data_IF_206670353809
#
_entry.id   IF_206670353809
#
_cell.length_a   1.000
_cell.length_b   1.000
_cell.length_c   1.000
_cell.angle_alpha   90.00
_cell.angle_beta   90.00
_cell.angle_gamma   90.00
#
_symmetry.space_group_name_H-M   'P 1'
#
loop_
_entity.id
_entity.type
_entity.pdbx_description
1 polymer ?
#
# COMPACT_ATOMS: atom_id res chain seq x y z
N UNK A 1 -25.55 -31.41 -1.53
CA UNK A 1 -25.86 -31.07 -0.03
C UNK A 1 -24.68 -30.26 0.59
N UNK A 2 -24.67 -29.09 1.06
CA UNK A 2 -23.93 -28.83 1.90
C UNK A 2 -23.46 -29.87 3.37
N UNK A 3 -22.24 -30.16 3.81
CA UNK A 3 -22.11 -30.87 4.63
C UNK A 3 -21.80 -30.08 5.74
N UNK A 4 -21.55 -28.84 5.66
CA UNK A 4 -21.54 -28.24 7.39
C UNK A 4 -21.89 -26.66 6.77
N UNK A 5 -22.87 -26.19 7.72
CA UNK A 5 -23.35 -24.69 7.37
C UNK A 5 -23.11 -23.82 8.17
N UNK A 6 -22.05 -24.15 9.44
CA UNK A 6 -22.01 -23.43 10.43
C UNK A 6 -21.40 -21.99 10.19
N UNK A 7 -20.47 -21.94 8.71
CA UNK A 7 -19.45 -20.26 8.32
C UNK A 7 -20.81 -19.82 7.78
N UNK A 8 -21.62 -20.17 6.97
CA UNK A 8 -22.78 -19.58 6.15
C UNK A 8 -23.59 -19.21 7.04
N UNK A 9 -24.23 -19.73 8.37
CA UNK A 9 -25.17 -19.40 9.72
C UNK A 9 -24.26 -18.44 10.61
N UNK A 10 -22.77 -18.34 10.32
CA UNK A 10 -21.75 -17.50 11.26
C UNK A 10 -22.01 -15.93 10.30
N UNK A 11 -21.83 -15.94 8.90
CA UNK A 11 -22.11 -14.68 8.13
C UNK A 11 -23.21 -14.44 8.23
N UNK A 12 -24.49 -15.13 8.42
CA UNK A 12 -26.05 -14.99 8.31
C UNK A 12 -26.53 -15.02 6.72
N UNK A 13 -25.95 -16.01 6.45
CA UNK A 13 -26.23 -16.21 4.81
C UNK A 13 -26.73 -17.55 4.51
N UNK A 14 -27.42 -17.60 2.99
CA UNK A 14 -27.65 -18.74 2.96
C UNK A 14 -26.26 -19.85 1.90
N UNK A 15 -26.28 -20.98 2.23
CA UNK A 15 -25.39 -21.90 1.55
C UNK A 15 -25.45 -21.43 -0.31
N UNK A 16 -26.17 -20.97 -0.77
CA UNK A 16 -26.41 -20.85 -2.28
C UNK A 16 -25.91 -19.18 -2.41
N UNK A 17 -25.45 -18.62 -1.63
CA UNK A 17 -25.15 -17.28 -1.03
C UNK A 17 -23.91 -16.81 -2.43
N UNK A 18 -24.10 -15.37 -3.08
CA UNK A 18 -23.20 -15.06 -4.51
C UNK A 18 -21.95 -14.95 -3.31
N UNK A 19 -20.64 -14.72 -3.92
CA UNK A 19 -19.50 -14.24 -3.17
C UNK A 19 -19.81 -12.65 -2.75
N UNK A 20 -20.59 -11.75 -3.32
CA UNK A 20 -21.28 -10.50 -3.00
C UNK A 20 -21.94 -10.49 -1.74
N UNK A 21 -22.84 -11.45 -1.56
CA UNK A 21 -23.40 -11.37 -0.28
C UNK A 21 -22.71 -11.97 0.87
N UNK A 22 -22.01 -12.87 0.66
CA UNK A 22 -20.86 -13.50 1.54
C UNK A 22 -20.02 -12.39 2.20
N UNK A 23 -19.55 -11.23 1.14
CA UNK A 23 -18.69 -10.55 1.09
C UNK A 23 -19.41 -9.56 1.88
N UNK A 24 -19.96 -9.16 1.89
CA UNK A 24 -21.53 -7.91 2.39
C UNK A 24 -21.89 -8.32 4.14
N UNK A 25 -22.09 -10.04 4.00
CA UNK A 25 -22.53 -10.19 5.36
C UNK A 25 -21.30 -10.43 6.08
N UNK A 26 -19.94 -10.88 5.92
CA UNK A 26 -18.90 -10.46 6.23
C UNK A 26 -18.34 -9.10 7.05
N UNK A 27 -18.98 -8.19 6.23
CA UNK A 27 -18.51 -6.96 6.28
C UNK A 27 -19.80 -6.37 7.81
N UNK A 28 -20.72 -6.94 8.07
CA UNK A 28 -21.55 -6.75 8.57
C UNK A 28 -21.44 -7.92 10.13
N UNK A 29 -21.19 -8.74 10.02
CA UNK A 29 -20.75 -9.45 10.87
C UNK A 29 -19.32 -9.06 11.62
N UNK A 30 -18.53 -8.91 11.03
CA UNK A 30 -17.27 -8.20 11.50
C UNK A 30 -17.73 -6.61 12.31
N UNK A 31 -18.72 -5.78 11.62
CA UNK A 31 -19.22 -4.39 12.40
C UNK A 31 -19.99 -5.29 13.87
N UNK A 32 -20.37 -5.65 13.89
CA UNK A 32 -21.33 -6.20 15.04
C UNK A 32 -20.84 -7.08 15.89
N UNK A 33 -19.69 -7.84 15.44
CA UNK A 33 -18.89 -8.65 16.64
C UNK A 33 -17.54 -7.98 16.99
N UNK A 34 -17.60 -7.07 16.62
CA UNK A 34 -16.21 -6.26 16.44
C UNK A 34 -16.17 -5.98 18.26
N UNK A 35 -14.83 -6.39 19.05
CA UNK A 35 -14.78 -6.10 20.41
C UNK A 35 -14.74 -4.76 20.40
N UNK A 36 -14.63 -3.52 19.84
CA UNK A 36 -15.14 -2.19 20.43
C UNK A 36 -16.46 -2.03 20.63
N UNK A 37 -17.33 -2.68 20.05
CA UNK A 37 -18.54 -2.57 20.35
C UNK A 37 -19.23 -3.42 20.81
N UNK A 38 -18.30 -4.29 21.24
CA UNK A 38 -18.79 -5.13 22.59
C UNK A 38 -18.04 -5.39 23.68
N UNK A 39 -17.36 -4.05 24.32
CA UNK A 39 -16.15 -4.16 25.40
C UNK A 39 -16.73 -4.92 26.19
N UNK A 40 -17.90 -5.15 26.63
CA UNK A 40 -18.52 -6.03 27.61
C UNK A 40 -18.32 -7.27 27.84
N UNK A 41 -18.48 -8.09 26.40
CA UNK A 41 -18.23 -9.27 26.06
C UNK A 41 -16.90 -10.03 25.90
N UNK A 42 -16.44 -10.67 26.99
CA UNK A 42 -14.80 -11.58 27.02
C UNK A 42 -14.58 -11.88 25.23
N UNK A 43 -16.46 -12.85 25.09
CA UNK A 43 -15.89 -13.23 23.76
C UNK A 43 -15.93 -13.00 22.53
N UNK A 44 -15.82 -11.23 22.76
CA UNK A 44 -16.13 -10.76 20.96
C UNK A 44 -14.92 -11.60 20.27
N UNK A 45 -13.51 -11.18 21.16
CA UNK A 45 -12.44 -11.13 20.13
C UNK A 45 -12.55 -13.04 19.67
N UNK A 46 -12.58 -13.80 20.33
CA UNK A 46 -13.17 -15.08 19.88
C UNK A 46 -14.00 -15.00 18.50
N UNK A 47 -15.64 -14.17 18.64
CA UNK A 47 -16.18 -14.37 17.33
C UNK A 47 -16.06 -13.76 16.68
N UNK A 48 -15.20 -12.62 16.33
CA UNK A 48 -14.95 -11.81 15.99
C UNK A 48 -13.64 -12.83 14.54
N UNK A 49 -12.80 -13.28 15.16
CA UNK A 49 -11.91 -14.17 14.46
C UNK A 49 -12.48 -15.61 13.88
N UNK A 50 -13.69 -16.35 14.38
CA UNK A 50 -14.50 -17.44 13.44
C UNK A 50 -15.12 -16.76 12.38
N UNK A 51 -15.66 -15.26 12.75
CA UNK A 51 -16.15 -14.36 11.31
C UNK A 51 -14.92 -14.53 10.56
N UNK A 52 -14.13 -14.05 10.82
CA UNK A 52 -12.86 -13.54 9.88
C UNK A 52 -12.56 -15.23 8.84
N UNK A 53 -12.46 -16.40 10.10
CA UNK A 53 -12.34 -17.80 9.51
C UNK A 53 -13.35 -18.00 8.44
N UNK A 54 -14.94 -18.05 9.01
CA UNK A 54 -16.09 -18.32 8.23
C UNK A 54 -15.63 -17.44 6.50
N UNK A 55 -15.44 -16.43 6.98
CA UNK A 55 -14.99 -15.22 5.54
C UNK A 55 -13.90 -15.62 4.92
N UNK A 56 -12.69 -15.82 5.39
CA UNK A 56 -11.62 -16.64 4.42
C UNK A 56 -12.39 -17.59 3.55
N UNK A 57 -12.43 -19.30 4.41
CA UNK A 57 -13.03 -20.00 3.42
C UNK A 57 -14.06 -19.89 2.76
N UNK A 58 -15.28 -19.29 3.30
CA UNK A 58 -16.45 -18.92 2.01
C UNK A 58 -16.10 -17.94 0.97
N UNK A 59 -15.16 -17.23 1.00
CA UNK A 59 -14.87 -16.01 -0.30
C UNK A 59 -14.17 -17.01 -1.19
N UNK A 60 -12.99 -17.59 -0.46
CA UNK A 60 -12.21 -18.43 -1.97
C UNK A 60 -13.44 -19.54 -2.47
N UNK A 61 -13.29 -19.00 -3.52
CA UNK A 61 -13.91 -20.76 -4.61
C UNK A 61 -13.88 -22.09 -4.22
N UNK A 62 -12.63 -22.32 -3.89
CA UNK A 62 -11.98 -23.69 -3.67
C UNK A 62 -11.46 -24.04 -2.18
N UNK A 63 -11.49 -23.06 -1.74
CA UNK A 63 -11.93 -23.36 -0.11
C UNK A 63 -13.37 -23.78 0.31
N UNK A 64 -14.31 -22.71 -0.21
CA UNK A 64 -15.41 -23.06 -0.30
C UNK A 64 -16.34 -24.33 -0.57
N UNK A 65 -15.59 -24.72 -1.84
CA UNK A 65 -16.29 -26.01 -2.42
C UNK A 65 -15.21 -27.01 -1.56
N UNK A 66 -14.17 -27.28 -1.30
CA UNK A 66 -13.35 -28.14 0.08
C UNK A 66 -14.55 -28.03 0.97
N UNK A 67 -14.94 -26.95 1.79
CA UNK A 67 -16.01 -26.92 3.03
C UNK A 67 -17.33 -27.28 2.63
N UNK A 68 -17.83 -26.95 1.50
CA UNK A 68 -18.96 -27.52 1.14
C UNK A 68 -19.29 -28.83 1.29
N UNK A 69 -17.85 -29.44 0.56
CA UNK A 69 -17.85 -31.06 0.55
C UNK A 69 -17.50 -32.19 1.45
N UNK A 70 -16.20 -31.41 2.60
CA UNK A 70 -15.68 -31.97 3.23
C UNK A 70 -16.04 -31.30 5.08
N UNK A 71 -16.17 -30.55 4.83
CA UNK A 71 -17.12 -29.68 6.21
C UNK A 71 -15.80 -28.83 7.31
N UNK A 72 -15.55 -28.61 8.24
CA UNK A 72 -14.83 -27.44 8.74
C UNK A 72 -13.59 -27.99 8.86
N UNK A 73 -13.31 -29.32 9.65
CA UNK A 73 -11.82 -29.39 9.92
C UNK A 73 -10.94 -30.06 8.21
N UNK A 74 -11.69 -30.06 7.11
CA UNK A 74 -10.70 -30.18 6.10
C UNK A 74 -10.59 -29.12 5.02
N UNK A 75 -11.06 -27.78 5.46
CA UNK A 75 -11.35 -26.88 4.98
C UNK A 75 -10.65 -25.27 5.01
N UNK A 76 -10.13 -25.42 7.01
CA UNK A 76 -9.45 -24.46 7.55
C UNK A 76 -7.62 -24.70 6.81
N UNK A 77 -7.05 -23.59 6.34
CA UNK A 77 -5.39 -23.59 6.31
C UNK A 77 -5.22 -23.94 7.48
N UNK A 78 -3.43 -25.24 7.77
CA UNK A 78 -3.40 -25.85 8.91
C UNK A 78 -2.52 -24.46 9.63
N UNK A 79 -2.25 -23.49 9.51
CA UNK A 79 -1.82 -21.90 10.11
C UNK A 79 -2.92 -20.67 9.69
N UNK A 80 -3.48 -20.49 10.95
CA UNK A 80 -4.57 -19.34 10.88
C UNK A 80 -4.07 -18.04 9.91
N UNK A 81 -4.46 -17.15 9.38
CA UNK A 81 -4.11 -16.18 8.93
C UNK A 81 -2.80 -16.35 8.03
N UNK A 82 -2.41 -17.10 7.20
CA UNK A 82 -0.95 -17.29 7.19
C UNK A 82 -0.36 -16.02 6.23
N UNK A 83 -0.72 -15.43 6.11
CA UNK A 83 -0.32 -13.72 5.35
C UNK A 83 -0.73 -12.43 5.85
N UNK A 84 -0.09 -11.61 6.47
CA UNK A 84 -0.15 -10.37 6.90
C UNK A 84 -0.52 -9.32 5.67
N UNK A 85 0.25 -10.13 4.40
CA UNK A 85 -0.34 -9.53 2.98
C UNK A 85 -1.88 -9.78 2.50
N UNK A 86 -2.49 -10.97 2.64
CA UNK A 86 -3.64 -11.23 2.20
C UNK A 86 -4.81 -11.04 3.49
N UNK A 87 -4.24 -10.82 4.35
CA UNK A 87 -5.42 -9.72 5.49
C UNK A 87 -5.07 -8.23 4.97
N UNK A 88 -4.19 -7.57 4.74
CA UNK A 88 -4.13 -6.40 4.04
C UNK A 88 -4.88 -6.42 2.90
N UNK A 89 -4.84 -6.68 2.04
CA UNK A 89 -5.48 -7.38 0.86
C UNK A 89 -7.14 -6.71 1.00
N UNK A 90 -7.39 -7.88 1.67
CA UNK A 90 -9.16 -8.03 1.96
C UNK A 90 -9.31 -6.48 3.08
N UNK A 91 -8.14 -6.06 3.71
CA UNK A 91 -9.00 -4.70 4.59
C UNK A 91 -8.76 -3.57 3.72
N UNK A 92 -7.84 -3.65 2.46
CA UNK A 92 -7.94 -2.60 1.67
C UNK A 92 -8.79 -2.30 0.36
N UNK A 93 -9.74 -3.68 0.11
CA UNK A 93 -10.16 -4.11 -0.71
C UNK A 93 -9.72 -4.26 -2.28
N UNK A 94 -8.36 -4.84 -2.17
CA UNK A 94 -7.35 -5.00 -3.73
C UNK A 94 -8.02 -5.56 -4.54
N UNK A 95 -8.58 -6.66 -4.51
CA UNK A 95 -9.22 -7.42 -4.94
C UNK A 95 -10.35 -6.58 -6.10
N UNK A 96 -11.23 -5.94 -5.25
CA UNK A 96 -12.25 -5.47 -6.29
C UNK A 96 -11.88 -4.18 -7.08
N UNK A 97 -10.67 -3.32 -7.03
CA UNK A 97 -9.72 -2.40 -7.22
C UNK A 97 -8.80 -3.07 -8.45
N UNK A 98 -8.56 -4.64 -8.35
CA UNK A 98 -7.43 -4.95 -9.05
C UNK A 98 -7.61 -4.53 -10.77
N UNK A 99 -8.71 -4.82 -11.47
CA UNK A 99 -9.06 -3.79 -12.56
C UNK A 99 -8.63 -2.52 -12.97
N UNK A 100 -8.96 -1.49 -12.09
CA UNK A 100 -8.19 -0.55 -12.25
C UNK A 100 -6.86 0.20 -11.57
N UNK A 101 -6.35 -0.72 -10.56
CA UNK A 101 -5.13 -0.36 -9.90
C UNK A 101 -4.51 -1.40 -9.76
N UNK A 102 -4.34 -2.63 -10.12
CA UNK A 102 -3.55 -3.77 -9.67
C UNK A 102 -3.38 -4.41 -8.27
N UNK A 103 -2.57 -5.07 -8.21
CA UNK A 103 -2.31 -6.06 -6.87
C UNK A 103 -1.74 -4.96 -5.82
N UNK A 104 -2.12 -4.78 -5.06
CA UNK A 104 -1.07 -3.64 -3.80
C UNK A 104 0.04 -4.81 -3.47
N UNK A 105 1.43 -4.58 -3.69
CA UNK A 105 2.64 -5.32 -3.52
C UNK A 105 3.67 -4.40 -2.08
N UNK A 106 3.17 -3.12 -2.02
CA UNK A 106 3.85 -2.74 -1.03
C UNK A 106 4.11 -3.29 0.00
N UNK A 107 3.22 -3.46 0.89
CA UNK A 107 3.55 -4.13 1.99
C UNK A 107 4.44 -5.45 2.00
N UNK A 108 4.03 -6.50 1.23
CA UNK A 108 4.62 -8.08 0.55
C UNK A 108 6.40 -7.47 0.78
N UNK A 109 6.46 -6.23 -0.44
CA UNK A 109 7.82 -5.62 -0.65
C UNK A 109 9.10 -5.62 0.06
N UNK A 110 7.93 -4.47 1.36
CA UNK A 110 8.44 -4.04 2.50
C UNK A 110 9.02 -5.09 3.35
N UNK A 111 8.80 -6.02 3.59
CA UNK A 111 8.44 -7.18 4.61
C UNK A 111 9.67 -8.16 4.14
N UNK A 112 9.55 -8.50 2.57
CA UNK A 112 10.79 -9.25 2.17
C UNK A 112 12.27 -8.44 2.22
N UNK A 113 12.04 -7.33 1.53
CA UNK A 113 13.07 -6.44 1.99
C UNK A 113 13.59 -6.09 3.49
N UNK A 114 12.71 -6.32 4.45
CA UNK A 114 13.65 -6.18 5.67
C UNK A 114 14.26 -7.71 6.23
N UNK A 115 13.61 -8.78 5.50
CA UNK A 115 13.93 -9.46 6.15
C UNK A 115 15.22 -10.07 4.85
N UNK A 116 15.50 -9.59 3.76
CA UNK A 116 16.52 -9.61 2.72
C UNK A 116 17.78 -8.61 3.84
N UNK A 117 17.58 -7.97 4.04
CA UNK A 117 18.80 -6.45 4.70
C UNK A 117 18.95 -7.25 6.33
N UNK A 118 18.55 -8.04 6.63
CA UNK A 118 19.00 -8.47 7.95
C UNK A 118 18.68 -7.61 9.32
N UNK A 119 17.53 -7.02 8.95
CA UNK A 119 17.18 -5.70 10.07
C UNK A 119 16.37 -6.41 11.14
N UNK A 120 16.28 -7.64 11.10
CA UNK A 120 16.11 -8.58 12.47
C UNK A 120 17.38 -9.44 13.05
N UNK A 121 17.33 -9.26 14.06
CA UNK A 121 18.36 -9.92 15.88
C UNK A 121 19.98 -9.69 15.30
N UNK A 122 20.65 -8.93 14.57
CA UNK A 122 21.24 -8.88 15.22
C UNK A 122 22.53 -8.06 15.81
N UNK A 123 21.75 -6.78 16.42
CA UNK A 123 22.51 -5.76 17.20
C UNK A 123 22.53 -5.82 19.01
N UNK A 124 21.58 -7.07 19.34
CA UNK A 124 21.36 -8.06 21.00
C UNK A 124 23.26 -8.21 20.98
N UNK A 125 23.79 -8.66 20.50
CA UNK A 125 24.79 -9.77 21.01
C UNK A 125 26.09 -9.02 20.97
N UNK A 126 26.58 -7.51 20.93
CA UNK A 126 27.49 -6.70 20.81
C UNK A 126 27.75 -6.01 21.98
N UNK A 127 27.30 -5.68 22.93
CA UNK A 127 27.41 -5.18 24.61
C UNK A 127 27.76 -5.70 25.60
N UNK A 128 27.65 -7.04 25.40
CA UNK A 128 28.28 -7.88 26.70
C UNK A 128 29.50 -8.73 26.54
N UNK A 129 30.40 -7.56 25.84
CA UNK A 129 31.88 -8.36 26.19
C UNK A 129 33.11 -7.19 26.54
N UNK A 130 32.66 -5.90 27.21
CA UNK A 130 34.08 -5.33 27.35
C UNK A 130 33.58 -4.79 28.94
N UNK A 131 33.81 -5.67 29.40
CA UNK A 131 33.99 -5.89 31.72
C UNK A 131 34.59 -7.01 31.77
N UNK A 132 35.33 -7.06 32.02
CA UNK A 132 36.29 -7.27 32.91
C UNK A 132 37.75 -7.29 32.59
N UNK A 133 38.49 -6.40 33.07
CA UNK A 133 40.18 -6.61 33.35
C UNK A 133 40.90 -5.65 33.74
N UNK A 134 40.97 -5.24 35.01
CA UNK A 134 41.45 -4.18 36.21
C UNK A 134 42.79 -4.52 35.95
N UNK A 135 43.76 -2.39 35.98
CA UNK A 135 44.66 -2.60 36.98
C UNK A 135 45.94 -3.06 36.33
N UNK A 136 46.95 -1.84 35.85
CA UNK A 136 47.55 -1.51 36.57
C UNK A 136 48.75 -0.58 36.10
N UNK A 137 49.44 0.93 37.19
CA UNK A 137 49.38 2.27 36.70
C UNK A 137 50.36 2.08 35.89
N UNK A 138 50.57 3.79 35.34
CA UNK A 138 51.36 4.71 35.51
C UNK A 138 52.48 4.87 35.49
N UNK A 139 53.53 6.13 35.47
CA UNK A 139 53.58 7.18 34.19
C UNK A 139 55.00 6.95 33.66
N UNK A 140 55.34 8.14 32.35
CA UNK A 140 56.29 9.03 32.32
C UNK A 140 57.11 8.65 30.74
N UNK A 141 57.12 9.71 30.18
CA UNK A 141 58.36 10.66 29.88
C UNK A 141 58.78 10.34 28.26
N UNK A 142 58.66 11.60 27.35
CA UNK A 142 59.33 11.61 26.47
C UNK A 142 60.26 10.84 25.45
N UNK A 143 60.24 10.88 23.90
CA UNK A 143 61.26 11.92 23.63
C UNK A 143 61.38 11.30 21.59
N UNK A 144 61.41 12.59 21.02
CA UNK A 144 62.07 12.34 19.94
C UNK A 144 62.48 11.67 18.83
N UNK A 145 62.50 11.17 18.16
CA UNK A 145 63.35 11.39 16.92
C UNK A 145 63.28 10.71 15.07
N UNK A 146 62.92 10.97 14.18
CA UNK A 146 62.73 10.94 12.66
C UNK A 146 64.23 9.69 12.87
N UNK A 147 63.57 8.39 11.81
CA UNK A 147 64.88 8.50 10.43
C UNK A 147 63.87 7.42 9.35
N UNK A 148 63.86 7.73 8.48
CA UNK A 148 64.00 7.60 7.25
C UNK A 148 64.11 5.84 6.91
N UNK A 149 63.12 5.46 6.27
CA UNK A 149 63.42 4.50 4.74
C UNK A 149 63.60 3.35 4.83
N UNK A 150 62.87 1.86 4.77
CA UNK A 150 62.91 1.10 3.84
C UNK A 150 61.49 0.84 3.36
N UNK A 151 61.71 1.49 2.01
CA UNK A 151 60.78 0.75 0.77
C UNK A 151 60.28 -1.14 1.31
N UNK A 152 58.95 -1.59 2.11
CA UNK A 152 59.11 -3.24 1.94
C UNK A 152 57.34 -2.98 0.63
N UNK A 153 57.41 -3.24 -0.52
CA UNK A 153 56.87 -3.77 -1.16
C UNK A 153 55.81 -4.46 -0.51
N UNK A 154 54.18 -3.96 -0.70
CA UNK A 154 53.05 -4.13 -0.60
C UNK A 154 52.70 -5.41 -1.54
N UNK A 155 53.08 -6.34 -1.69
CA UNK A 155 51.98 -7.62 -2.79
C UNK A 155 50.67 -7.28 -2.42
N UNK A 156 50.03 -7.08 -3.69
CA UNK A 156 48.49 -6.98 -3.67
C UNK A 156 47.84 -8.12 -3.87
N UNK A 157 48.08 -8.75 -2.86
CA UNK A 157 47.19 -10.45 -2.36
C UNK A 157 46.00 -10.28 -1.98
N UNK A 158 45.23 -10.33 -2.76
CA UNK A 158 43.80 -10.28 -2.16
C UNK A 158 43.32 -10.37 -1.19
N UNK A 159 42.92 -9.39 -0.57
CA UNK A 159 41.85 -9.59 0.88
C UNK A 159 40.71 -10.23 0.73
N UNK A 160 41.01 -11.54 1.61
CA UNK A 160 39.78 -12.78 1.49
C UNK A 160 39.17 -11.99 2.42
N UNK A 161 38.17 -11.44 1.93
CA UNK A 161 36.47 -11.33 2.72
C UNK A 161 36.44 -11.90 4.12
N UNK A 162 36.60 -11.82 5.10
CA UNK A 162 35.76 -12.48 6.23
C UNK A 162 34.74 -13.02 5.59
N UNK A 163 34.30 -14.08 6.55
CA UNK A 163 32.78 -14.72 6.63
C UNK A 163 31.64 -13.87 6.11
N UNK A 164 31.67 -13.26 7.44
CA UNK A 164 31.05 -11.71 7.74
C UNK A 164 30.41 -10.78 6.48
N UNK A 165 31.93 -10.40 6.02
CA UNK A 165 31.48 -9.59 4.73
C UNK A 165 31.43 -10.04 3.63
N UNK A 166 31.18 -11.66 3.19
CA UNK A 166 31.15 -12.45 2.01
C UNK A 166 29.11 -12.44 2.57
N UNK A 167 28.74 -12.75 3.77
CA UNK A 167 27.49 -12.99 4.29
C UNK A 167 26.86 -11.63 3.81
N UNK A 168 27.44 -10.39 4.39
CA UNK A 168 27.23 -9.16 3.65
C UNK A 168 27.03 -9.00 2.18
N UNK A 169 28.12 -9.33 1.49
CA UNK A 169 27.71 -9.17 0.33
C UNK A 169 26.65 -10.14 -0.46
N UNK A 170 26.40 -10.93 -0.52
CA UNK A 170 25.40 -12.22 -0.57
C UNK A 170 24.08 -11.55 -0.13
N UNK A 171 23.85 -11.05 0.41
CA UNK A 171 22.47 -10.23 1.22
C UNK A 171 21.88 -9.05 0.41
N UNK A 172 23.27 -8.19 0.17
CA UNK A 172 23.06 -7.12 -0.32
C UNK A 172 22.61 -7.84 -2.36
N UNK A 173 23.16 -8.73 -2.61
CA UNK A 173 23.08 -8.72 -4.05
C UNK A 173 21.09 -9.85 -4.47
N UNK A 174 21.46 -10.22 -3.38
CA UNK A 174 19.22 -10.95 -3.10
C UNK A 174 18.90 -9.89 -2.95
N UNK A 175 19.51 -8.67 -2.12
CA UNK A 175 18.31 -7.62 -2.27
C UNK A 175 17.87 -6.60 -3.67
N UNK A 176 19.68 -6.22 -4.18
CA UNK A 176 19.48 -5.65 -5.38
C UNK A 176 18.86 -6.74 -6.54
N UNK A 177 18.72 -7.96 -6.41
CA UNK A 177 17.88 -8.89 -7.68
C UNK A 177 16.39 -8.47 -7.31
N UNK A 178 16.33 -8.81 -5.98
CA UNK A 178 14.52 -8.24 -5.32
C UNK A 178 13.90 -7.37 -5.66
N UNK A 179 14.57 -6.18 -6.07
CA UNK A 179 13.96 -4.91 -6.14
C UNK A 179 13.56 -4.97 -7.49
N UNK A 180 15.12 -5.31 -8.56
CA UNK A 180 14.85 -5.15 -9.84
C UNK A 180 13.93 -6.23 -10.11
N UNK A 181 13.31 -7.87 -9.65
CA UNK A 181 12.77 -8.15 -9.88
C UNK A 181 11.29 -7.53 -9.71
N UNK A 182 10.78 -7.08 -8.67
CA UNK A 182 9.50 -6.36 -8.16
C UNK A 182 9.32 -5.12 -8.80
N UNK A 183 10.57 -4.72 -9.13
CA UNK A 183 10.46 -2.92 -10.75
C UNK A 183 9.71 -3.43 -11.80
N UNK A 184 10.59 -4.69 -12.23
CA UNK A 184 9.75 -5.58 -13.51
C UNK A 184 8.37 -6.11 -13.30
N UNK A 185 8.08 -6.40 -12.66
CA UNK A 185 6.14 -6.59 -11.87
C UNK A 185 5.95 -5.65 -12.09
N UNK A 186 6.25 -4.45 -11.62
CA UNK A 186 5.32 -3.44 -11.60
C UNK A 186 5.28 -2.46 -13.16
N UNK A 187 6.39 -2.76 -14.30
CA UNK A 187 6.49 -2.47 -15.35
C UNK A 187 5.22 -3.41 -15.77
N UNK A 188 5.10 -4.56 -16.18
CA UNK A 188 4.08 -5.43 -16.21
C UNK A 188 2.71 -5.64 -15.69
N UNK A 189 2.49 -5.26 -15.05
CA UNK A 189 1.58 -4.74 -14.16
C UNK A 189 0.39 -3.80 -14.80
N UNK A 190 1.62 -2.89 -15.03
CA UNK A 190 1.05 -1.67 -15.35
C UNK A 190 0.90 -1.47 -17.23
N UNK A 191 1.44 -2.36 -17.72
CA UNK A 191 1.33 -2.58 -19.08
C UNK A 191 -0.53 -3.47 -19.25
N UNK A 192 -0.16 -4.73 -18.56
CA UNK A 192 -1.81 -5.14 -18.20
C UNK A 192 -2.87 -4.31 -17.95
N UNK A 193 -2.34 -3.56 -16.91
CA UNK A 193 -3.80 -2.24 -16.50
C UNK A 193 -3.70 -1.32 -18.07
N UNK A 194 -2.96 -0.87 -18.13
CA UNK A 194 -2.99 0.07 -19.76
C UNK A 194 -3.60 -0.51 -20.45
N UNK A 195 -3.78 -2.06 -21.12
CA UNK A 195 -4.31 -2.93 -21.92
C UNK A 195 -6.01 -2.95 -21.11
N UNK A 196 -6.00 -3.05 -20.13
CA UNK A 196 -7.28 -3.09 -19.65
C UNK A 196 -7.99 -1.78 -19.79
N UNK A 197 -7.70 -0.52 -19.49
CA UNK A 197 -8.11 0.40 -19.28
C UNK A 197 -8.43 1.11 -20.57
N UNK A 198 -7.50 0.75 -21.80
CA UNK A 198 -7.70 0.93 -23.26
C UNK A 198 -9.25 0.32 -23.67
N UNK A 199 -9.00 -1.17 -23.42
CA UNK A 199 -10.32 -1.85 -23.80
C UNK A 199 -11.64 -1.21 -22.96
N UNK A 200 -11.65 -0.36 -22.14
CA UNK A 200 -12.64 -0.18 -21.13
C UNK A 200 -12.77 1.34 -21.72
N UNK A 201 -12.02 2.31 -22.50
CA UNK A 201 -11.61 3.38 -23.31
C UNK A 201 -12.25 3.40 -24.62
N UNK A 202 -12.55 1.97 -25.46
CA UNK A 202 -12.91 1.90 -26.25
C UNK A 202 -14.13 1.51 -26.71
N UNK A 203 -15.07 1.39 -25.53
CA UNK A 203 -16.43 1.31 -25.54
C UNK A 203 -16.78 2.53 -25.61
N UNK A 204 -16.03 3.50 -25.78
CA UNK A 204 -16.50 5.24 -25.91
C UNK A 204 -15.45 5.68 -27.34
N UNK A 205 -14.38 5.62 -27.41
CA UNK A 205 -13.72 5.81 -28.46
C UNK A 205 -13.68 5.52 -29.42
N UNK A 206 -14.57 4.19 -29.72
CA UNK A 206 -15.17 3.11 -31.20
C UNK A 206 -16.25 3.96 -31.57
N UNK A 207 -16.67 4.54 -31.29
CA UNK A 207 -18.53 5.28 -31.62
C UNK A 207 -18.51 6.55 -32.23
N UNK A 208 -19.17 7.34 -32.52
CA UNK A 208 -19.22 8.20 -32.72
C UNK A 208 -19.23 9.23 -31.73
N UNK A 209 -19.07 8.84 -30.25
CA UNK A 209 -18.46 10.06 -29.28
C UNK A 209 -19.93 10.87 -28.81
N UNK A 210 -20.67 10.87 -29.39
CA UNK A 210 -21.95 11.69 -29.27
C UNK A 210 -22.37 11.26 -27.80
N UNK A 211 -23.14 12.79 -27.15
CA UNK A 211 -23.63 13.09 -26.06
C UNK A 211 -24.67 11.97 -25.67
N UNK A 212 -25.79 10.98 -26.36
CA UNK A 212 -26.17 9.81 -25.76
C UNK A 212 -25.50 8.67 -25.62
N UNK A 213 -23.90 8.29 -26.31
CA UNK A 213 -23.05 7.77 -26.07
C UNK A 213 -22.51 7.78 -25.13
N UNK A 214 -21.82 9.28 -24.70
CA UNK A 214 -21.02 9.94 -23.57
C UNK A 214 -21.94 9.41 -22.36
N UNK A 215 -23.23 9.92 -22.36
CA UNK A 215 -24.39 9.10 -21.36
C UNK A 215 -24.41 7.70 -20.87
N UNK A 216 -24.38 6.72 -22.10
CA UNK A 216 -24.23 5.83 -21.46
C UNK A 216 -23.07 4.75 -20.87
N UNK A 217 -21.77 5.29 -21.37
CA UNK A 217 -20.43 5.16 -20.88
C UNK A 217 -20.29 5.49 -19.63
N UNK A 218 -20.72 6.97 -19.34
CA UNK A 218 -20.93 7.59 -17.65
C UNK A 218 -21.73 6.16 -17.05
N UNK A 219 -22.92 5.70 -17.34
CA UNK A 219 -23.88 5.30 -16.65
C UNK A 219 -23.46 3.91 -16.30
N UNK A 220 -22.69 3.74 -17.06
CA UNK A 220 -21.89 1.92 -17.13
C UNK A 220 -20.53 2.38 -16.07
N UNK A 221 -19.59 3.25 -15.99
CA UNK A 221 -18.85 3.59 -14.69
C UNK A 221 -19.40 3.83 -13.85
N UNK A 222 -20.73 4.41 -13.37
CA UNK A 222 -21.75 4.71 -12.43
C UNK A 222 -22.00 3.64 -11.63
N UNK A 223 -22.78 2.47 -12.37
CA UNK A 223 -23.06 1.39 -11.78
C UNK A 223 -22.04 0.58 -11.14
N UNK A 224 -20.55 0.73 -11.76
CA UNK A 224 -19.29 -0.33 -11.38
C UNK A 224 -18.69 0.82 -10.04
N UNK A 225 -18.59 2.25 -9.97
CA UNK A 225 -18.27 2.78 -9.05
C UNK A 225 -19.43 2.69 -7.80
N UNK A 226 -20.40 2.55 -7.99
CA UNK A 226 -21.64 2.18 -6.83
C UNK A 226 -21.00 1.17 -5.81
N UNK A 227 -20.58 0.27 -6.84
CA UNK A 227 -20.46 -1.30 -6.62
C UNK A 227 -18.85 -0.72 -5.36
N UNK A 228 -17.99 -0.39 -6.27
CA UNK A 228 -16.83 0.10 -5.80
C UNK A 228 -17.15 0.69 -4.73
N UNK A 229 -17.32 1.59 -4.61
CA UNK A 229 -17.40 2.75 -3.26
C UNK A 229 -17.51 1.95 -1.76
N UNK A 230 -18.22 0.90 -1.98
CA UNK A 230 -18.54 0.35 -0.84
C UNK A 230 -17.31 -0.82 -0.04
N UNK A 231 -16.32 -0.93 -0.76
CA UNK A 231 -15.29 -1.31 -0.30
C UNK A 231 -14.25 -0.31 0.56
N UNK A 232 -13.79 -0.94 1.55
CA UNK A 232 -12.79 -0.23 2.15
C UNK A 232 -12.01 0.62 1.82
N UNK A 233 -11.85 1.46 1.88
CA UNK A 233 -11.21 3.18 1.70
C UNK A 233 -12.04 2.87 -0.14
N UNK A 234 -13.02 2.38 -0.43
CA UNK A 234 -13.38 2.45 -1.71
C UNK A 234 -13.49 3.82 -2.33
N UNK A 235 -14.35 5.08 -1.57
CA UNK A 235 -14.81 6.01 -1.98
C UNK A 235 -13.28 6.57 -2.02
N UNK A 236 -12.60 6.93 -1.10
CA UNK A 236 -11.17 7.30 -1.50
C UNK A 236 -10.05 6.80 -2.95
N UNK A 237 -10.04 5.67 -2.81
CA UNK A 237 -9.50 5.15 -4.15
C UNK A 237 -10.39 5.75 -5.56
N UNK A 238 -11.33 5.34 -5.13
CA UNK A 238 -12.26 6.21 -6.64
C UNK A 238 -12.47 7.95 -6.57
N UNK A 239 -12.17 8.30 -5.97
CA UNK A 239 -11.56 10.16 -5.52
C UNK A 239 -10.03 10.34 -6.50
N UNK A 240 -9.07 9.28 -5.59
CA UNK A 240 -8.03 9.33 -6.15
C UNK A 240 -7.75 9.17 -8.11
N UNK A 241 -8.18 7.76 -8.04
CA UNK A 241 -8.56 7.62 -9.49
C UNK A 241 -9.13 8.84 -10.37
N UNK A 242 -9.90 9.63 -9.78
CA UNK A 242 -10.91 10.04 -10.71
C UNK A 242 -10.52 11.82 -10.95
N UNK A 243 -9.24 11.95 -10.07
CA UNK A 243 -8.50 13.18 -9.23
C UNK A 243 -7.56 13.20 -10.87
N UNK A 244 -6.65 11.67 -10.90
CA UNK A 244 -5.47 11.62 -11.87
C UNK A 244 -6.09 11.42 -13.32
N UNK A 245 -7.04 11.33 -13.28
CA UNK A 245 -7.66 10.87 -14.67
C UNK A 245 -8.18 12.11 -15.61
N UNK A 246 -8.80 13.12 -14.59
CA UNK A 246 -8.91 14.27 -14.97
C UNK A 246 -7.80 15.25 -15.07
N UNK A 247 -7.25 15.27 -13.94
CA UNK A 247 -5.29 16.00 -14.24
C UNK A 247 -4.87 15.48 -15.44
N UNK A 248 -4.33 14.39 -15.63
CA UNK A 248 -3.72 14.01 -16.67
C UNK A 248 -4.34 14.06 -18.15
N UNK A 249 -5.61 13.78 -18.40
CA UNK A 249 -6.88 14.17 -19.43
C UNK A 249 -6.33 15.69 -19.39
N UNK A 250 -6.85 16.35 -18.95
CA UNK A 250 -6.89 17.91 -18.75
C UNK A 250 -5.25 18.42 -19.24
N UNK A 251 -3.93 17.90 -18.53
CA UNK A 251 -2.80 18.52 -19.09
C UNK A 251 -1.94 18.12 -20.62
N UNK A 252 -2.80 16.78 -20.97
CA UNK A 252 -2.26 16.26 -22.34
C UNK A 252 -3.05 17.25 -23.36
N UNK A 253 -4.73 17.48 -23.53
CA UNK A 253 -5.63 17.91 -23.95
C UNK A 253 -4.81 19.92 -24.63
N UNK A 254 -4.83 20.01 -23.33
CA UNK A 254 -4.13 21.67 -23.27
C UNK A 254 -2.94 21.60 -23.99
N UNK A 255 -1.95 20.78 -23.70
CA UNK A 255 -0.58 20.55 -24.35
C UNK A 255 -0.74 20.13 -25.96
N UNK A 256 -2.05 19.44 -26.43
CA UNK A 256 -2.32 19.45 -28.22
C UNK A 256 -3.00 20.65 -28.74
N UNK A 257 -3.70 21.28 -27.59
CA UNK A 257 -3.70 22.77 -28.32
C UNK A 257 -2.76 23.74 -28.27
N UNK A 258 -1.66 23.09 -27.84
CA UNK A 258 -0.68 24.58 -28.31
C UNK A 258 -0.28 24.04 -29.35
N UNK A 259 -0.28 23.16 -29.89
CA UNK A 259 1.05 22.57 -31.22
C UNK A 259 -0.49 22.33 -32.35
N UNK A 260 -1.47 22.08 -32.09
CA UNK A 260 -2.10 22.08 -32.86
C UNK A 260 -3.45 22.73 -33.39
N UNK A 261 -3.03 23.64 -34.45
CA UNK A 261 -3.75 24.54 -35.32
C UNK A 261 -4.12 25.95 -34.67
N UNK A 262 -3.04 26.64 -34.33
CA UNK A 262 -3.05 28.10 -34.89
C UNK A 262 -2.36 29.01 -33.40
N UNK A 263 -1.17 29.60 -33.88
CA UNK A 263 -0.78 30.49 -33.13
C UNK A 263 0.14 30.60 -32.29
N UNK A 264 1.39 30.06 -32.63
CA UNK A 264 3.03 30.46 -31.38
C UNK A 264 3.20 32.39 -31.78
N UNK A 265 2.26 32.52 -32.71
CA UNK A 265 2.19 33.90 -33.20
C UNK A 265 1.42 34.90 -32.62
N UNK A 266 0.27 34.88 -31.97
CA UNK A 266 -0.33 36.15 -30.93
C UNK A 266 -0.42 35.55 -29.66
N UNK A 267 0.85 35.92 -28.46
CA UNK A 267 0.30 37.09 -27.78
C UNK A 267 1.34 37.09 -26.65
N UNK A 268 2.45 37.93 -26.87
CA UNK A 268 3.83 38.20 -26.39
C UNK A 268 3.05 39.08 -25.52
N UNK A 269 1.59 39.33 -25.47
CA UNK A 269 1.05 40.58 -24.45
C UNK A 269 -0.01 40.31 -23.78
N UNK A 270 0.13 39.32 -22.72
CA UNK A 270 -0.99 38.98 -21.59
C UNK A 270 0.09 37.98 -20.22
N UNK A 271 1.33 38.71 -19.72
CA UNK A 271 1.68 38.28 -18.72
C UNK A 271 0.63 38.45 -17.37
N UNK A 272 0.46 37.70 -17.01
CA UNK A 272 -0.80 37.29 -15.67
C UNK A 272 -1.16 36.29 -15.09
N UNK A 273 -1.45 35.81 -15.84
CA UNK A 273 -2.73 34.00 -15.52
C UNK A 273 -2.13 32.79 -16.02
N UNK A 274 -0.75 32.68 -16.66
CA UNK A 274 -0.61 31.51 -17.58
C UNK A 274 0.27 30.56 -15.88
N UNK A 275 0.86 31.11 -15.52
CA UNK A 275 2.00 31.03 -14.36
C UNK A 275 1.48 29.93 -13.14
N UNK A 276 0.53 30.63 -12.93
CA UNK A 276 -0.42 29.93 -11.83
C UNK A 276 -0.96 28.39 -11.74
N UNK A 277 -1.18 27.66 -12.57
CA UNK A 277 -1.47 26.53 -13.39
C UNK A 277 -0.63 25.42 -13.34
N UNK A 278 0.57 25.97 -13.59
CA UNK A 278 1.49 24.92 -13.96
C UNK A 278 2.41 24.45 -12.69
N UNK A 279 2.18 25.78 -12.10
CA UNK A 279 3.00 25.89 -10.22
C UNK A 279 2.53 24.78 -9.81
N UNK A 280 1.06 24.88 -9.80
CA UNK A 280 0.49 23.30 -9.03
C UNK A 280 0.85 21.93 -9.45
N UNK A 281 1.45 21.88 -10.43
CA UNK A 281 1.97 20.31 -11.15
C UNK A 281 3.16 20.54 -10.31
N UNK A 282 4.04 21.77 -9.86
CA UNK A 282 4.89 21.36 -8.88
C UNK A 282 4.78 21.24 -7.53
N UNK A 283 3.60 21.61 -7.24
CA UNK A 283 2.93 21.18 -6.15
C UNK A 283 2.81 19.22 -5.69
N UNK A 284 2.80 18.71 -6.79
CA UNK A 284 2.00 17.67 -6.68
C UNK A 284 3.45 16.97 -6.39
N UNK A 285 4.46 17.43 -7.03
CA UNK A 285 6.33 16.35 -7.06
C UNK A 285 6.17 17.04 -6.11
N UNK A 286 6.16 18.67 -5.36
CA UNK A 286 6.70 18.73 -3.55
C UNK A 286 6.11 18.18 -2.92
N UNK A 287 4.92 17.67 -2.95
CA UNK A 287 3.93 16.83 -2.04
C UNK A 287 4.91 15.65 -2.15
N UNK A 288 5.42 14.72 -3.24
CA UNK A 288 5.67 13.65 -3.55
C UNK A 288 6.90 14.02 -2.69
N UNK A 289 7.81 14.94 -3.33
CA UNK A 289 9.40 15.04 -2.63
C UNK A 289 9.16 15.49 -1.08
N UNK A 290 8.32 16.11 -0.39
CA UNK A 290 7.54 16.69 1.00
C UNK A 290 7.66 14.88 1.60
N UNK A 291 6.85 14.47 1.06
CA UNK A 291 6.51 12.35 1.68
C UNK A 291 8.08 12.08 1.56
N UNK A 292 8.18 11.85 1.05
CA UNK A 292 9.92 11.41 0.21
C UNK A 292 10.64 12.20 1.69
N UNK A 293 10.87 13.47 1.84
CA UNK A 293 11.66 14.10 2.94
C UNK A 293 11.19 13.79 4.28
N UNK A 294 9.81 13.33 4.54
CA UNK A 294 9.33 13.18 5.56
C UNK A 294 9.45 11.53 6.12
N UNK A 295 9.37 10.49 4.79
CA UNK A 295 9.77 9.14 5.07
C UNK A 295 11.59 9.23 4.81
N UNK A 296 12.34 10.02 4.39
CA UNK A 296 13.55 9.95 4.57
C UNK A 296 14.04 10.14 5.58
N UNK A 297 13.34 11.59 6.63
CA UNK A 297 13.61 12.31 7.63
C UNK A 297 13.08 10.99 8.94
N UNK A 298 12.14 10.60 8.39
CA UNK A 298 11.45 9.18 9.35
C UNK A 298 12.47 8.00 9.44
N UNK A 299 13.33 8.02 8.02
CA UNK A 299 14.21 6.57 8.02
C UNK A 299 15.80 7.06 8.55
N UNK A 300 16.09 8.49 8.20
CA UNK A 300 17.59 9.31 8.46
C UNK A 300 17.78 9.78 10.04
N UNK A 301 16.91 9.68 10.63
CA UNK A 301 16.95 10.41 11.94
C UNK A 301 17.42 8.84 12.97
N UNK A 302 18.34 8.59 12.84
CA UNK A 302 19.23 7.83 14.15
C UNK A 302 18.40 8.32 15.07
N UNK A 303 18.15 9.05 15.55
CA UNK A 303 17.75 9.55 16.98
C UNK A 303 16.67 9.47 17.50
N UNK A 304 15.64 9.21 16.44
CA UNK A 304 14.65 9.32 16.27
C UNK A 304 14.24 7.39 16.53
N UNK A 305 14.77 6.89 15.47
CA UNK A 305 15.22 5.25 15.96
C UNK A 305 15.75 4.80 17.39
N UNK A 306 16.69 5.64 17.89
CA UNK A 306 16.93 5.38 18.95
C UNK A 306 16.86 5.86 19.70
N UNK A 307 15.84 7.06 20.24
CA UNK A 307 14.29 7.65 21.07
C UNK A 307 13.53 6.33 20.96
N UNK A 308 13.14 5.61 19.96
CA UNK A 308 11.63 4.73 19.96
C UNK A 308 12.38 3.64 20.50
N UNK A 309 13.65 2.95 20.13
CA UNK A 309 14.53 1.47 21.07
C UNK A 309 14.51 2.11 22.66
N UNK A 310 14.98 3.27 23.17
CA UNK A 310 15.34 3.42 24.38
C UNK A 310 13.37 4.01 24.92
N UNK A 311 12.68 4.11 23.87
CA UNK A 311 11.33 4.32 24.61
C UNK A 311 10.69 2.71 24.78
N UNK A 312 10.95 2.00 23.47
CA UNK A 312 10.26 0.90 23.77
C UNK A 312 11.12 -0.57 24.31
N UNK A 313 12.77 0.01 24.95
CA UNK A 313 13.52 -0.65 26.20
C UNK A 313 12.78 0.04 27.60
N UNK A 314 12.46 0.96 27.72
CA UNK A 314 12.07 1.97 28.73
C UNK A 314 10.51 1.28 28.93
N UNK A 315 9.84 0.99 27.69
CA UNK A 315 8.37 0.64 27.73
C UNK A 315 8.58 -1.26 28.19
N UNK A 316 9.43 -1.75 27.96
CA UNK A 316 10.20 -2.75 28.29
C UNK A 316 10.42 -3.15 29.23
N UNK A 317 10.88 -1.77 29.82
CA UNK A 317 11.58 -2.12 31.21
C UNK A 317 10.10 -1.87 32.21
N UNK A 318 9.67 -1.48 32.37
CA UNK A 318 8.58 -0.33 32.88
C UNK A 318 7.17 -1.55 32.76
N UNK A 319 6.92 -2.13 31.51
CA UNK A 319 6.63 -3.50 31.59
C UNK A 319 6.82 -4.44 32.53
N UNK A 320 7.79 -4.33 32.21
CA UNK A 320 8.47 -5.82 33.16
C UNK A 320 8.27 -5.17 34.41
N UNK A 321 7.92 -4.32 35.42
CA UNK A 321 7.74 -4.13 36.25
C UNK A 321 6.37 -3.90 36.94
N UNK A 322 5.72 -3.62 36.05
CA UNK A 322 3.82 -3.25 35.72
C UNK A 322 3.12 -4.62 35.09
N UNK A 323 2.82 -5.39 36.16
CA UNK A 323 1.36 -5.90 35.53
C UNK A 323 0.78 -5.03 34.88
N UNK A 324 0.30 -5.40 33.26
CA UNK A 324 -0.63 -4.68 32.85
C UNK A 324 -2.14 -5.83 32.81
N UNK A 325 -3.02 -4.76 33.06
CA UNK A 325 -4.08 -5.41 32.69
C UNK A 325 -4.68 -6.14 32.13
N UNK A 326 -4.84 -7.57 31.91
CA UNK A 326 -5.39 -8.12 29.90
C UNK A 326 -5.95 -6.98 29.37
N UNK A 327 -6.97 -6.01 29.53
CA UNK A 327 -7.60 -4.57 29.21
C UNK A 327 -6.71 -3.53 28.48
N UNK A 328 -5.32 -3.11 29.26
CA UNK A 328 -4.48 -2.39 29.06
C UNK A 328 -3.62 -3.23 28.10
N UNK A 329 -3.29 -4.12 27.84
CA UNK A 329 -2.59 -4.68 26.67
C UNK A 329 -3.08 -4.74 25.72
N UNK A 330 -4.78 -5.28 25.51
CA UNK A 330 -5.51 -4.93 24.59
C UNK A 330 -5.47 -4.14 23.74
N UNK A 331 -5.76 -2.62 24.88
CA UNK A 331 -6.10 -1.29 24.02
C UNK A 331 -4.66 -0.69 23.16
N UNK A 332 -3.74 -1.62 24.17
CA UNK A 332 -2.21 -0.98 23.81
C UNK A 332 -2.08 -1.67 22.50
N UNK A 333 -2.12 -3.04 21.83
CA UNK A 333 -2.15 -3.73 20.77
C UNK A 333 -2.86 -2.99 19.79
N UNK A 334 -4.22 -2.26 19.95
CA UNK A 334 -5.65 -2.19 19.38
C UNK A 334 -4.59 -0.88 18.55
N UNK A 335 -4.12 0.38 19.55
CA UNK A 335 -3.14 1.19 19.16
C UNK A 335 -2.32 1.08 17.87
N UNK A 336 -1.34 0.17 18.66
CA UNK A 336 -0.06 0.04 17.71
C UNK A 336 -0.89 -0.36 16.29
N UNK A 337 -1.75 -1.55 16.60
CA UNK A 337 -1.96 -2.38 15.00
C UNK A 337 -2.86 -0.79 13.91
N UNK A 338 -3.39 -0.24 14.67
CA UNK A 338 -4.18 1.38 13.98
C UNK A 338 -2.80 2.06 13.09
N UNK A 339 -2.01 2.28 14.17
CA UNK A 339 -0.57 2.97 13.59
C UNK A 339 -0.08 2.44 12.38
N UNK A 340 0.07 0.88 12.24
CA UNK A 340 0.76 0.11 11.36
C UNK A 340 0.09 0.17 9.92
N UNK A 341 -1.62 0.13 10.28
CA UNK A 341 -2.50 -0.22 9.47
C UNK A 341 -2.97 1.34 8.39
N UNK A 342 -2.26 2.44 9.27
CA UNK A 342 -2.56 4.09 9.10
C UNK A 342 -0.96 3.99 7.81
N UNK A 343 0.04 3.98 8.10
CA UNK A 343 0.91 3.99 7.86
C UNK A 343 1.59 2.76 6.70
N UNK A 344 0.73 1.42 6.26
CA UNK A 344 0.51 0.88 5.33
C UNK A 344 -0.40 1.09 4.52
N UNK A 345 -1.92 1.87 4.93
CA UNK A 345 -2.51 2.55 3.85
C UNK A 345 -1.75 3.99 2.94
N UNK A 346 -0.86 4.29 3.67
CA UNK A 346 -0.34 5.98 3.23
C UNK A 346 0.33 5.45 2.26
N UNK A 347 1.62 4.49 2.18
CA UNK A 347 1.80 3.83 1.09
C UNK A 347 1.27 2.64 -0.06
N UNK A 348 0.42 1.87 0.57
CA UNK A 348 -1.10 1.65 -0.34
C UNK A 348 -1.31 2.65 -1.48
N UNK A 349 -2.05 4.02 -0.63
CA UNK A 349 -2.05 4.89 -1.57
C UNK A 349 -1.01 5.72 -2.65
N UNK A 350 0.12 5.47 -1.95
CA UNK A 350 1.35 6.57 -2.78
C UNK A 350 1.10 5.45 -3.72
N UNK A 351 1.55 3.99 -4.05
CA UNK A 351 1.49 3.18 -4.65
C UNK A 351 0.52 3.35 -5.83
N UNK A 352 -0.48 2.85 -5.41
CA UNK A 352 -2.14 3.46 -6.41
C UNK A 352 -1.89 4.86 -7.11
N UNK A 353 -1.35 5.74 -6.77
CA UNK A 353 -1.18 6.67 -7.51
C UNK A 353 -0.38 6.95 -8.73
N UNK A 354 0.79 6.68 -7.82
CA UNK A 354 2.03 6.11 -9.21
C UNK A 354 2.06 5.12 -10.06
N UNK A 355 1.03 4.06 -9.67
CA UNK A 355 0.39 3.18 -10.77
C UNK A 355 -0.67 3.90 -11.64
N UNK A 356 -1.41 4.66 -11.25
CA UNK A 356 -2.41 5.44 -12.03
C UNK A 356 -1.37 6.08 -12.88
N UNK A 357 -0.81 6.91 -12.33
CA UNK A 357 -0.20 7.61 -13.47
C UNK A 357 0.47 7.55 -14.18
N UNK A 358 1.47 6.42 -13.94
CA UNK A 358 2.00 5.45 -15.51
C UNK A 358 1.80 4.80 -16.54
N UNK A 359 -0.04 3.97 -15.63
CA UNK A 359 -1.22 3.71 -16.74
C UNK A 359 -1.14 4.86 -17.75
N UNK A 360 -1.96 6.45 -17.08
CA UNK A 360 -2.14 7.29 -17.92
C UNK A 360 -1.08 7.66 -18.96
N UNK A 361 0.01 7.55 -18.45
CA UNK A 361 1.45 7.91 -19.34
C UNK A 361 1.29 7.08 -20.40
N UNK A 362 1.36 5.99 -20.11
CA UNK A 362 1.07 4.77 -21.29
C UNK A 362 0.26 4.32 -22.56
N UNK A 363 -0.75 5.67 -21.63
CA UNK A 363 -2.10 5.74 -22.90
C UNK A 363 -1.90 6.91 -23.54
N UNK A 364 -1.71 7.92 -22.89
CA UNK A 364 -1.55 9.30 -23.68
C UNK A 364 -0.14 9.90 -24.25
N UNK A 365 0.74 8.72 -23.82
CA UNK A 365 1.98 9.50 -24.31
C UNK A 365 2.60 8.21 -25.56
N UNK A 366 2.11 7.56 -25.80
CA UNK A 366 2.53 6.55 -26.66
C UNK A 366 2.17 6.71 -28.01
N UNK A 367 3.84 7.16 -28.75
CA UNK A 367 3.63 7.75 -29.92
C UNK A 367 2.98 6.27 -31.05
N UNK A 368 3.84 5.70 -30.72
CA UNK A 368 3.11 4.33 -31.93
C UNK A 368 1.76 4.29 -32.28
N UNK A 369 0.72 5.09 -31.31
CA UNK A 369 -0.83 5.32 -31.34
C UNK A 369 -0.89 6.92 -31.88
N UNK A 370 -1.64 6.96 -32.90
CA UNK A 370 -2.17 8.09 -33.97
C UNK A 370 -2.13 9.09 -32.67
N UNK A 371 -1.92 10.47 -32.96
CA UNK A 371 -2.18 11.62 -32.22
C UNK A 371 -3.91 11.80 -31.72
N UNK A 372 -4.65 11.82 -33.02
CA UNK A 372 -6.27 11.69 -32.80
C UNK A 372 -6.63 10.69 -32.26
N UNK A 373 -6.08 9.14 -31.75
CA UNK A 373 -6.86 8.21 -30.76
C UNK A 373 -6.87 8.71 -29.39
N UNK A 374 -5.23 9.10 -29.45
CA UNK A 374 -4.80 9.79 -28.05
C UNK A 374 -5.48 10.71 -27.75
N UNK A 375 -5.71 11.71 -28.15
CA UNK A 375 -6.88 12.78 -27.76
C UNK A 375 -8.30 12.15 -27.20
N UNK A 376 -8.74 11.28 -28.11
CA UNK A 376 -10.16 10.33 -28.20
C UNK A 376 -10.11 9.62 -26.74
N UNK A 377 -8.78 9.14 -26.53
CA UNK A 377 -8.90 8.05 -25.40
C UNK A 377 -8.81 9.52 -24.06
N UNK A 378 -8.14 10.95 -24.04
CA UNK A 378 -8.09 11.57 -22.90
C UNK A 378 -9.33 12.24 -22.60
N UNK A 379 -10.14 12.21 -24.12
CA UNK A 379 -11.63 12.80 -23.73
C UNK A 379 -12.55 11.77 -22.92
N UNK A 380 -11.97 10.73 -23.13
CA UNK A 380 -12.97 9.46 -22.54
C UNK A 380 -12.21 9.22 -21.18
N UNK A 381 -11.09 9.63 -20.97
CA UNK A 381 -10.41 9.43 -19.58
C UNK A 381 -11.45 10.47 -18.22
N UNK A 382 -11.19 11.64 -19.09
CA UNK A 382 -11.56 12.51 -18.88
C UNK A 382 -13.60 13.07 -17.95
N UNK A 383 -13.65 11.67 -19.04
CA UNK A 383 -15.79 11.09 -18.26
C UNK A 383 -15.31 10.42 -17.11
N UNK A 384 -14.16 9.34 -17.30
CA UNK A 384 -13.94 7.74 -15.92
C UNK A 384 -13.37 8.95 -14.93
N UNK A 385 -12.85 10.25 -15.37
CA UNK A 385 -12.53 11.00 -14.10
C UNK A 385 -13.37 11.95 -13.46
N UNK A 386 -14.35 12.32 -14.21
CA UNK A 386 -15.73 13.03 -14.00
C UNK A 386 -16.51 12.17 -13.22
N UNK A 387 -17.13 11.25 -13.50
CA UNK A 387 -17.71 10.54 -12.41
C UNK A 387 -16.96 9.51 -11.53
N UNK A 388 -15.80 8.69 -11.81
CA UNK A 388 -15.08 8.91 -10.13
C UNK A 388 -14.93 9.84 -9.21
N UNK A 389 -14.35 10.93 -9.42
CA UNK A 389 -14.64 12.08 -8.62
C UNK A 389 -15.83 12.70 -8.12
N UNK A 390 -16.95 12.24 -8.60
CA UNK A 390 -18.84 12.67 -8.33
C UNK A 390 -19.15 11.75 -7.25
N UNK A 391 -18.54 10.30 -7.24
CA UNK A 391 -18.86 9.71 -6.23
C UNK A 391 -19.12 10.11 -4.74
N UNK A 392 -20.61 9.70 -4.14
CA UNK A 392 -20.71 9.49 -2.65
C UNK A 392 -21.28 8.74 -1.76
N UNK A 393 -21.17 9.19 -0.88
CA UNK A 393 -21.80 7.41 0.11
C UNK A 393 -22.71 7.95 1.06
N UNK A 394 -24.14 8.04 1.10
CA UNK A 394 -25.06 8.34 2.08
C UNK A 394 -24.78 8.25 3.52
N UNK A 395 -25.14 8.64 4.36
CA UNK A 395 -24.86 8.39 5.94
C UNK A 395 -24.53 7.05 6.18
N UNK A 396 -25.77 6.16 5.65
CA UNK A 396 -26.04 4.51 6.07
C UNK A 396 -25.07 3.76 5.24
N UNK A 397 -24.68 4.40 4.33
CA UNK A 397 -23.60 3.78 3.28
C UNK A 397 -22.27 4.38 3.96
N UNK A 398 -21.85 5.41 4.52
CA UNK A 398 -20.47 5.57 4.91
C UNK A 398 -20.61 4.80 6.27
N UNK A 399 -21.95 4.54 7.16
CA UNK A 399 -21.43 3.88 8.49
C UNK A 399 -21.49 2.24 7.88
N UNK A 400 -21.85 1.75 7.21
CA UNK A 400 -21.58 0.24 6.51
C UNK A 400 -20.41 0.39 5.83
N UNK A 401 -19.74 1.18 5.47
CA UNK A 401 -17.87 1.02 4.98
C UNK A 401 -17.17 1.29 5.58
N UNK A 402 -17.56 2.42 7.01
CA UNK A 402 -16.53 2.45 7.79
C UNK A 402 -15.49 2.03 9.26
N UNK A 403 -16.16 0.59 9.12
CA UNK A 403 -15.51 0.33 10.31
C UNK A 403 -13.97 0.02 9.94
N UNK A 404 -13.55 -0.54 8.95
CA UNK A 404 -12.25 -1.17 9.33
C UNK A 404 -11.46 0.73 8.44
N UNK A 405 -11.74 1.82 7.53
CA UNK A 405 -11.62 3.32 8.05
C UNK A 405 -11.38 3.66 9.20
N UNK A 406 -12.27 3.34 10.48
CA UNK A 406 -12.34 4.16 11.84
C UNK A 406 -11.19 3.64 12.55
N UNK A 407 -10.60 2.42 12.30
CA UNK A 407 -9.63 1.85 13.30
C UNK A 407 -8.33 2.66 12.49
N UNK A 408 -8.27 2.95 11.50
CA UNK A 408 -7.36 3.99 10.88
C UNK A 408 -6.89 5.19 11.22
N UNK A 409 -8.72 5.55 10.88
CA UNK A 409 -8.68 7.78 11.39
C UNK A 409 -8.30 8.07 12.86
N UNK A 410 -8.84 6.69 13.94
CA UNK A 410 -8.49 7.00 15.22
C UNK A 410 -7.23 7.13 15.84
N UNK A 411 -6.67 6.20 14.83
CA UNK A 411 -5.19 6.25 14.69
C UNK A 411 -3.78 7.06 14.47
N UNK A 412 -4.74 7.72 13.31
CA UNK A 412 -4.34 9.55 12.91
C UNK A 412 -4.48 10.19 13.47
N UNK A 413 -5.46 10.31 14.39
CA UNK A 413 -6.12 11.77 15.10
C UNK A 413 -5.29 11.82 16.45
N UNK A 414 -4.58 10.69 16.99
CA UNK A 414 -3.88 11.25 17.59
C UNK A 414 -2.81 11.38 17.72
#
# INVERSE_FOLDING_TARGET
MVVDTAYYELLGVQANATSLEIKKAYRKAAIRLHPDKNPDDPSAAAKFQEVGEAYQVLSDEKLRAKYDKFGKQESIPTEGFEDPSEFFSMIFGGEAFKEWIGELTLLQELSKSAELSGYTDDEKKDEKKEDDATTDNTPNKTSNTTSSTTTKEVDPSKKQLTEKEKEDQKRKEELEKFEEECRLKKIEMRKELSNKLIDKLSLFTETDMKDDVAQSFKGKLQYEAESLKMESFGLEILHTLGSIYKTKSKIFLKNQTFFGWGGFWHSVKEKGGVVKDTFSTVSTALDAQRTMEEYSKMQQDNEYHALKEAEEEEAKKSAAEQEHTPEELAEMEKYLMGKVLAAAWSGSKFEIQGTIRGVCDNILYDEEVPLKKRIDRANALKLIGEVFSAVTRTEDEDEEARIFEQLVAEASQK
#
